data_IF_495441183975
#
_entry.id   IF_495441183975
#
_cell.length_a   1.000
_cell.length_b   1.000
_cell.length_c   1.000
_cell.angle_alpha   90.00
_cell.angle_beta   90.00
_cell.angle_gamma   90.00
#
_symmetry.space_group_name_H-M   'P 1'
#
loop_
_entity.id
_entity.type
_entity.pdbx_description
1 polymer ?
#
# COMPACT_ATOMS: atom_id res chain seq x y z
N UNK A 1 25.36 -53.32 -8.54
CA UNK A 1 25.68 -53.03 -6.66
C UNK A 1 26.01 -51.43 -6.87
N UNK A 2 24.86 -50.31 -7.04
CA UNK A 2 24.79 -49.03 -6.69
C UNK A 2 23.39 -48.35 -6.74
N UNK A 3 22.99 -48.97 -5.65
CA UNK A 3 21.63 -48.65 -4.88
C UNK A 3 21.68 -48.28 -3.86
N UNK A 4 20.48 -47.25 -3.61
CA UNK A 4 20.45 -46.54 -2.78
C UNK A 4 21.66 -45.56 -1.99
N UNK A 5 21.28 -44.11 -2.48
CA UNK A 5 21.86 -43.21 -1.51
C UNK A 5 21.36 -42.17 -2.15
N UNK A 6 20.14 -40.95 -2.09
CA UNK A 6 20.02 -39.80 -2.59
C UNK A 6 18.13 -39.53 -2.83
N UNK A 7 17.55 -39.95 -1.45
CA UNK A 7 16.34 -39.45 -1.23
C UNK A 7 16.14 -38.92 0.55
N UNK A 8 16.98 -38.24 0.46
CA UNK A 8 16.34 -36.85 1.58
C UNK A 8 15.19 -36.08 1.57
N UNK A 9 14.14 -36.67 1.70
CA UNK A 9 12.49 -36.07 1.56
C UNK A 9 13.14 -35.01 2.63
N UNK A 10 13.10 -33.81 2.16
CA UNK A 10 12.56 -32.04 2.83
C UNK A 10 11.13 -32.05 2.61
N UNK A 11 10.53 -32.78 3.47
CA UNK A 11 9.40 -32.48 4.16
C UNK A 11 9.33 -31.48 4.81
N UNK A 12 8.71 -30.20 3.87
CA UNK A 12 8.15 -28.89 3.94
C UNK A 12 6.90 -29.17 4.05
N UNK A 13 6.59 -28.72 5.41
CA UNK A 13 4.87 -29.00 5.41
C UNK A 13 4.70 -27.56 4.87
N UNK A 14 3.71 -27.75 3.80
CA UNK A 14 2.90 -26.62 3.33
C UNK A 14 1.71 -26.37 4.18
N UNK A 15 1.76 -25.15 4.16
CA UNK A 15 1.09 -24.26 5.53
C UNK A 15 -0.72 -24.75 5.07
N UNK A 16 -1.54 -25.01 6.02
CA UNK A 16 -2.79 -25.50 5.17
C UNK A 16 -3.65 -23.88 4.75
N UNK A 17 -4.44 -24.43 3.71
CA UNK A 17 -4.99 -23.78 2.71
C UNK A 17 -5.89 -22.50 3.20
N UNK A 18 -6.27 -22.69 4.33
CA UNK A 18 -6.70 -21.82 5.72
C UNK A 18 -5.53 -20.42 5.81
N UNK A 19 -4.38 -20.93 5.89
CA UNK A 19 -3.55 -20.07 6.12
C UNK A 19 -2.63 -19.26 4.67
N UNK A 20 -2.91 -20.21 3.99
CA UNK A 20 -2.44 -18.87 2.70
C UNK A 20 -3.47 -17.88 2.17
N UNK A 21 -4.31 -18.49 2.34
CA UNK A 21 -5.96 -17.40 2.18
C UNK A 21 -5.79 -16.26 3.29
N UNK A 22 -5.73 -16.48 4.30
CA UNK A 22 -5.60 -15.61 5.37
C UNK A 22 -4.12 -14.75 5.04
N UNK A 23 -3.05 -15.50 4.51
CA UNK A 23 -1.76 -14.07 3.91
C UNK A 23 -2.00 -13.41 2.73
N UNK A 24 -3.09 -14.09 1.95
CA UNK A 24 -3.29 -13.34 0.39
C UNK A 24 -4.27 -12.40 0.95
N UNK A 25 -5.41 -12.52 1.51
CA UNK A 25 -5.99 -11.35 2.40
C UNK A 25 -5.31 -10.69 3.03
N UNK A 26 -4.40 -10.91 3.93
CA UNK A 26 -3.27 -9.76 4.65
C UNK A 26 -2.59 -8.89 3.87
N UNK A 27 -1.90 -9.43 2.70
CA UNK A 27 -1.34 -8.88 1.70
C UNK A 27 -2.35 -7.70 0.86
N UNK A 28 -3.16 -8.22 0.08
CA UNK A 28 -4.23 -7.60 -0.29
C UNK A 28 -4.77 -6.73 0.29
N UNK A 29 -4.67 -6.36 1.61
CA UNK A 29 -5.48 -5.93 2.55
C UNK A 29 -4.49 -4.10 2.30
N UNK A 30 -3.13 -4.58 2.17
CA UNK A 30 -1.79 -3.58 2.15
C UNK A 30 -1.81 -3.02 0.60
N UNK A 31 -2.40 -3.86 -0.88
CA UNK A 31 -2.12 -3.56 -1.97
C UNK A 31 -3.09 -2.65 -2.57
N UNK A 32 -4.29 -2.70 -1.21
CA UNK A 32 -5.74 -1.74 -1.84
C UNK A 32 -5.69 -0.97 -0.48
N UNK A 33 -4.76 -0.31 -0.04
CA UNK A 33 -4.41 0.46 1.19
C UNK A 33 -4.61 1.57 0.56
N UNK A 34 -5.90 2.84 0.71
CA UNK A 34 -5.52 4.14 0.03
C UNK A 34 -5.56 5.21 0.84
N UNK A 35 -5.58 5.12 2.04
CA UNK A 35 -5.20 6.26 3.16
C UNK A 35 -4.57 5.50 4.33
N UNK A 36 -4.32 6.30 4.99
CA UNK A 36 -3.26 6.08 5.99
C UNK A 36 -3.21 5.44 7.00
N UNK A 37 -4.77 5.65 7.69
CA UNK A 37 -5.39 5.29 8.65
C UNK A 37 -6.33 4.08 7.94
N UNK A 38 -6.65 3.19 8.81
CA UNK A 38 -8.18 2.59 8.49
C UNK A 38 -10.00 3.27 8.72
N UNK A 39 -10.87 3.03 7.73
CA UNK A 39 -11.73 3.41 8.59
C UNK A 39 -12.51 3.37 9.75
N UNK A 40 -11.53 2.08 10.44
CA UNK A 40 -12.49 2.17 11.85
C UNK A 40 -10.99 2.84 12.90
N UNK A 41 -10.19 2.95 12.07
CA UNK A 41 -9.40 4.07 13.34
C UNK A 41 -9.86 5.66 12.98
N UNK A 42 -10.62 6.14 11.56
CA UNK A 42 -10.87 7.62 12.03
C UNK A 42 -12.08 7.05 12.50
N UNK A 43 -13.37 5.98 12.76
CA UNK A 43 -14.11 6.29 13.20
C UNK A 43 -13.67 6.66 15.02
N UNK A 44 -13.16 5.81 15.11
CA UNK A 44 -12.18 5.54 16.95
C UNK A 44 -11.66 7.22 17.31
N UNK A 45 -11.11 7.41 16.44
CA UNK A 45 -10.62 8.90 16.55
C UNK A 45 -11.71 9.94 16.84
N UNK A 46 -12.63 9.57 15.78
CA UNK A 46 -14.24 10.73 16.55
C UNK A 46 -14.79 10.59 17.44
N UNK A 47 -14.80 8.58 17.96
CA UNK A 47 -15.55 8.34 19.13
C UNK A 47 -14.22 8.89 20.45
N UNK A 48 -13.15 9.48 20.14
CA UNK A 48 -12.71 10.50 20.92
C UNK A 48 -13.04 11.94 21.23
N UNK A 49 -12.53 12.53 20.25
CA UNK A 49 -12.81 13.65 20.11
C UNK A 49 -14.83 13.82 20.24
N UNK A 50 -15.72 13.36 20.05
CA UNK A 50 -17.23 13.80 20.46
C UNK A 50 -17.35 13.63 21.65
N UNK A 51 -16.89 12.62 22.99
CA UNK A 51 -16.85 12.95 24.02
C UNK A 51 -16.41 13.98 24.96
N UNK A 52 -14.99 14.34 24.00
CA UNK A 52 -14.05 15.66 24.51
C UNK A 52 -15.31 16.58 24.56
N UNK A 53 -15.79 16.92 23.64
CA UNK A 53 -16.53 18.07 23.07
C UNK A 53 -17.42 17.95 24.66
N UNK A 54 -18.08 17.13 24.46
CA UNK A 54 -19.13 17.31 25.63
C UNK A 54 -19.01 17.47 27.03
N UNK A 55 -17.35 17.14 27.28
CA UNK A 55 -16.66 16.84 28.83
C UNK A 55 -16.55 18.61 28.70
N UNK A 56 -16.02 18.98 27.82
CA UNK A 56 -15.83 20.76 27.48
C UNK A 56 -17.01 21.20 28.45
N UNK A 57 -18.12 20.93 27.38
CA UNK A 57 -18.99 21.67 27.54
C UNK A 57 -19.80 21.60 28.94
N UNK A 58 -19.78 20.45 29.64
CA UNK A 58 -20.22 19.81 30.95
C UNK A 58 -18.86 20.78 32.12
N UNK A 59 -17.95 20.95 31.95
CA UNK A 59 -17.16 21.54 32.74
C UNK A 59 -17.51 22.76 32.72
N UNK A 60 -17.09 23.10 31.58
CA UNK A 60 -18.25 25.21 31.31
C UNK A 60 -19.00 25.19 32.11
N UNK A 61 -20.18 24.48 31.99
CA UNK A 61 -21.40 24.61 32.69
C UNK A 61 -21.18 24.61 34.35
N UNK A 62 -20.75 23.24 34.43
CA UNK A 62 -20.24 22.84 35.82
C UNK A 62 -19.83 24.42 36.45
N UNK A 63 -18.93 25.47 36.34
CA UNK A 63 -18.19 26.43 36.70
C UNK A 63 -18.95 27.25 36.30
N UNK A 64 -19.91 27.57 35.53
CA UNK A 64 -20.86 28.71 35.27
C UNK A 64 -22.12 28.49 36.48
N UNK A 65 -22.59 27.14 36.96
CA UNK A 65 -23.21 26.84 38.04
C UNK A 65 -22.41 27.27 39.66
N UNK A 66 -21.44 27.02 39.50
CA UNK A 66 -20.61 26.89 40.50
C UNK A 66 -20.62 28.79 41.11
N UNK A 67 -20.33 29.27 39.97
CA UNK A 67 -20.38 30.94 40.06
C UNK A 67 -21.89 31.48 40.71
N UNK A 68 -23.08 30.96 40.19
CA UNK A 68 -24.29 31.28 40.46
C UNK A 68 -24.73 30.69 41.84
N UNK A 69 -24.37 29.70 42.34
CA UNK A 69 -24.74 28.86 43.86
C UNK A 69 -23.77 30.16 44.78
N UNK A 70 -22.68 30.87 44.36
CA UNK A 70 -21.91 31.59 45.27
C UNK A 70 -22.18 32.76 45.50
N UNK A 71 -23.27 33.08 44.95
CA UNK A 71 -23.97 34.53 44.35
C UNK A 71 -23.35 35.92 43.92
N UNK A 72 -22.24 35.93 43.22
CA UNK A 72 -21.05 35.95 42.21
C UNK A 72 -21.19 35.83 40.70
N UNK A 73 -22.22 36.82 40.70
CA UNK A 73 -21.85 36.60 39.08
C UNK A 73 -21.49 37.68 38.46
N UNK A 74 -20.41 37.32 37.55
CA UNK A 74 -19.20 38.17 37.40
C UNK A 74 -19.55 38.17 35.64
N UNK A 75 -20.19 39.37 35.34
CA UNK A 75 -20.47 38.54 33.80
C UNK A 75 -19.09 38.94 32.78
N UNK A 76 -18.21 39.31 33.41
CA UNK A 76 -16.91 39.28 32.31
C UNK A 76 -16.35 38.05 32.59
N UNK A 77 -16.17 37.31 33.51
CA UNK A 77 -16.17 35.83 33.98
C UNK A 77 -16.84 34.78 32.94
N UNK A 78 -17.83 34.73 33.27
CA UNK A 78 -19.13 34.19 32.28
C UNK A 78 -18.78 33.79 30.83
N UNK A 79 -18.72 35.11 30.65
CA UNK A 79 -18.36 35.40 29.21
C UNK A 79 -16.66 34.64 28.47
N UNK A 80 -15.91 35.04 29.57
CA UNK A 80 -15.21 34.54 29.07
C UNK A 80 -14.63 33.24 29.12
N UNK A 81 -15.48 32.00 30.22
CA UNK A 81 -16.01 30.74 30.21
C UNK A 81 -16.37 30.27 28.53
N UNK A 82 -17.67 30.95 28.19
CA UNK A 82 -18.07 30.75 26.98
C UNK A 82 -17.31 30.94 25.98
N UNK A 83 -16.63 31.62 25.76
CA UNK A 83 -15.69 32.19 24.75
C UNK A 83 -14.71 31.11 24.92
N UNK A 84 -13.87 30.85 25.78
CA UNK A 84 -12.90 29.92 26.26
C UNK A 84 -13.62 28.12 25.47
N UNK A 85 -14.98 27.80 25.93
CA UNK A 85 -15.40 26.63 25.59
C UNK A 85 -15.45 27.09 23.54
N UNK A 86 -15.94 27.85 23.50
CA UNK A 86 -15.89 27.98 22.28
C UNK A 86 -14.68 27.67 21.04
N UNK A 87 -13.48 28.28 21.76
CA UNK A 87 -12.13 27.71 21.67
C UNK A 87 -11.71 26.80 21.42
N UNK A 88 -12.14 25.86 22.86
CA UNK A 88 -11.40 24.71 22.66
C UNK A 88 -12.11 23.76 21.87
N UNK A 89 -13.52 23.75 21.64
CA UNK A 89 -14.62 23.15 20.85
C UNK A 89 -14.01 23.18 19.36
N UNK A 90 -13.87 24.42 18.81
CA UNK A 90 -13.46 24.45 17.72
C UNK A 90 -12.04 24.14 17.28
N UNK A 91 -11.18 24.44 18.32
CA UNK A 91 -9.79 23.61 18.50
C UNK A 91 -9.55 22.13 17.79
N UNK A 92 -10.64 21.38 18.55
CA UNK A 92 -10.51 19.87 18.58
C UNK A 92 -12.14 19.47 16.86
N UNK A 93 -12.21 20.64 16.48
CA UNK A 93 -12.17 20.55 15.39
C UNK A 93 -11.82 20.30 14.64
N UNK A 94 -10.79 21.37 14.56
CA UNK A 94 -9.74 21.70 13.66
C UNK A 94 -8.89 20.16 13.64
N UNK A 95 -8.58 19.78 14.87
CA UNK A 95 -7.73 18.27 14.85
C UNK A 95 -8.13 17.73 13.80
N UNK A 96 -9.98 17.42 14.00
CA UNK A 96 -10.55 16.49 13.46
C UNK A 96 -10.27 16.58 12.23
N UNK A 97 -10.44 17.77 11.33
CA UNK A 97 -10.38 18.27 9.99
C UNK A 97 -8.68 18.07 9.64
N UNK A 98 -7.64 18.15 10.43
CA UNK A 98 -6.50 17.90 10.10
C UNK A 98 -5.72 16.76 9.95
N UNK A 99 -6.53 15.90 10.68
CA UNK A 99 -6.27 14.18 10.64
C UNK A 99 -6.83 13.61 9.58
N UNK A 100 -8.03 14.13 9.10
CA UNK A 100 -9.17 13.95 7.77
C UNK A 100 -8.13 14.27 6.71
N UNK A 101 -7.19 15.29 6.35
CA UNK A 101 -6.64 15.64 5.38
C UNK A 101 -5.20 15.19 5.10
N UNK A 102 -4.77 15.16 6.73
CA UNK A 102 -3.36 14.18 6.25
C UNK A 102 -3.46 13.00 6.16
N UNK A 103 -5.08 11.98 6.45
CA UNK A 103 -4.92 10.58 6.24
C UNK A 103 -4.94 10.16 4.68
N UNK A 104 -5.18 11.76 3.72
CA UNK A 104 -5.14 11.39 2.42
C UNK A 104 -3.69 10.88 1.95
N UNK A 105 -3.19 10.10 1.07
CA UNK A 105 -2.01 9.52 0.52
C UNK A 105 -1.12 10.85 -0.12
N UNK A 106 -1.52 12.28 0.34
CA UNK A 106 -0.56 13.31 -0.27
C UNK A 106 0.96 13.36 0.37
N UNK A 107 1.89 14.14 -0.07
CA UNK A 107 2.94 14.39 0.17
C UNK A 107 2.48 15.46 1.77
N UNK A 108 3.17 15.49 2.74
CA UNK A 108 2.79 15.75 4.54
C UNK A 108 3.77 17.30 4.06
N UNK A 109 2.75 18.47 4.30
CA UNK A 109 3.33 19.46 4.40
C UNK A 109 3.83 20.07 6.06
N UNK A 110 4.60 20.89 6.14
CA UNK A 110 5.19 21.28 7.33
C UNK A 110 4.12 21.43 8.56
N UNK A 111 3.19 22.22 7.68
CA UNK A 111 2.33 22.95 8.94
C UNK A 111 1.06 21.73 9.44
N UNK A 112 0.96 20.75 8.50
CA UNK A 112 0.37 19.68 8.86
C UNK A 112 1.11 18.90 10.11
N UNK A 113 2.68 18.48 10.04
CA UNK A 113 3.32 18.10 10.72
C UNK A 113 3.22 18.67 12.00
N UNK A 114 3.18 20.30 12.24
CA UNK A 114 2.97 20.76 13.21
C UNK A 114 1.79 20.58 13.94
N UNK A 115 0.41 20.70 13.11
CA UNK A 115 -0.28 20.39 13.76
C UNK A 115 -0.62 18.93 14.17
N UNK A 116 0.09 17.34 13.87
CA UNK A 116 0.36 16.47 14.42
C UNK A 116 1.03 16.14 15.45
N UNK A 117 1.58 17.42 15.27
CA UNK A 117 2.65 17.13 16.93
C UNK A 117 1.55 17.81 17.81
N UNK A 118 1.10 18.98 17.92
CA UNK A 118 0.08 19.53 19.04
C UNK A 118 -1.11 18.75 18.90
N UNK A 119 -1.64 17.74 17.87
CA UNK A 119 -3.02 16.67 18.08
C UNK A 119 -2.10 15.65 19.24
N UNK A 120 -0.97 15.34 18.93
CA UNK A 120 0.04 13.96 19.78
C UNK A 120 -0.16 14.91 21.18
N UNK A 121 0.23 15.94 21.67
CA UNK A 121 0.51 17.03 22.46
C UNK A 121 -0.54 16.95 23.84
N UNK A 122 -1.78 17.35 23.06
CA UNK A 122 -3.26 17.73 23.99
C UNK A 122 -3.69 16.57 24.72
N UNK A 123 -3.76 16.79 25.99
CA UNK A 123 -4.46 15.96 26.84
C UNK A 123 -5.47 16.52 27.76
N UNK A 124 -6.72 15.76 27.47
CA UNK A 124 -7.77 16.54 28.20
C UNK A 124 -8.32 15.47 29.17
N UNK A 125 -7.87 16.30 30.43
CA UNK A 125 -8.36 15.77 31.91
C UNK A 125 -9.79 15.40 31.80
N UNK A 126 -9.88 13.64 32.64
CA UNK A 126 -11.15 13.20 32.56
C UNK A 126 -10.92 12.16 33.67
N UNK A 127 -11.77 12.62 34.83
CA UNK A 127 -12.06 11.27 36.00
C UNK A 127 -10.44 10.57 36.48
N UNK A 128 -9.14 11.71 36.33
CA UNK A 128 -8.46 11.06 36.88
C UNK A 128 -7.35 9.86 36.05
N UNK A 129 -7.77 10.06 34.35
CA UNK A 129 -7.20 9.36 33.44
C UNK A 129 -7.09 10.95 32.26
N UNK A 130 -6.06 11.03 32.00
CA UNK A 130 -5.73 11.74 30.59
C UNK A 130 -5.88 11.07 29.31
N UNK A 131 -6.90 11.33 28.57
CA UNK A 131 -7.38 11.46 27.20
C UNK A 131 -6.67 11.69 25.89
N UNK A 132 -6.36 10.88 25.25
CA UNK A 132 -5.23 11.89 24.02
C UNK A 132 -6.02 11.17 22.87
N UNK A 133 -6.29 12.35 22.08
CA UNK A 133 -7.09 12.44 20.79
C UNK A 133 -6.45 11.39 19.81
N UNK A 134 -5.53 10.86 19.54
CA UNK A 134 -4.45 9.46 18.84
C UNK A 134 -3.52 9.23 19.71
N UNK A 135 -3.60 8.00 19.24
CA UNK A 135 -2.77 7.16 19.86
C UNK A 135 -1.05 7.28 19.05
N UNK A 136 0.02 6.77 19.38
CA UNK A 136 1.55 6.65 18.93
C UNK A 136 1.22 6.05 17.71
N UNK A 137 0.58 4.92 17.47
CA UNK A 137 0.27 3.99 15.87
C UNK A 137 -0.82 4.89 15.25
N UNK A 138 -1.58 5.39 15.74
CA UNK A 138 -2.17 6.44 14.51
C UNK A 138 -1.29 7.87 13.95
N UNK A 139 -0.80 8.08 15.21
CA UNK A 139 0.17 9.37 14.77
C UNK A 139 1.36 8.90 14.06
N UNK A 140 2.34 7.92 13.86
CA UNK A 140 3.02 7.46 13.37
C UNK A 140 2.96 6.93 11.48
N UNK A 141 1.34 6.47 11.94
CA UNK A 141 0.74 6.23 10.32
C UNK A 141 0.50 7.21 9.66
N UNK A 142 0.25 8.56 9.94
CA UNK A 142 -0.09 9.94 9.51
C UNK A 142 1.16 10.60 9.34
N UNK A 143 2.42 10.45 10.00
CA UNK A 143 3.35 11.25 9.94
C UNK A 143 4.07 10.82 8.48
N UNK A 144 3.95 9.61 7.98
CA UNK A 144 4.12 9.12 6.45
C UNK A 144 4.13 9.73 5.80
N UNK A 145 5.60 10.21 5.48
CA UNK A 145 6.11 11.72 4.40
C UNK A 145 5.12 11.51 2.98
N UNK A 146 5.17 10.10 2.29
CA UNK A 146 4.95 9.96 1.03
C UNK A 146 3.76 8.00 1.28
N UNK A 147 2.46 8.83 0.53
CA UNK A 147 1.68 7.41 0.35
C UNK A 147 1.27 7.26 1.61
N UNK A 148 0.97 5.94 1.90
CA UNK A 148 0.03 5.34 2.82
C UNK A 148 0.53 4.22 3.50
N UNK A 149 1.44 3.64 3.30
CA UNK A 149 2.26 2.77 3.62
C UNK A 149 3.11 2.85 4.51
N UNK A 150 3.01 1.92 5.97
CA UNK A 150 4.58 1.99 6.57
C UNK A 150 5.68 1.54 6.73
N UNK A 151 6.37 1.93 6.88
CA UNK A 151 7.65 1.04 6.47
C UNK A 151 7.50 -0.68 6.95
N UNK A 152 6.72 -1.22 7.69
CA UNK A 152 6.46 -2.40 7.76
C UNK A 152 5.50 -3.19 6.31
N UNK A 153 4.21 -2.45 6.16
CA UNK A 153 3.39 -2.93 5.38
C UNK A 153 4.06 -2.71 4.04
N UNK A 154 5.05 -2.02 3.67
CA UNK A 154 5.65 -1.59 2.67
C UNK A 154 6.45 -2.67 2.35
N UNK A 155 7.76 -3.79 3.78
CA UNK A 155 8.42 -4.20 3.64
C UNK A 155 7.42 -5.70 2.88
N UNK A 156 5.46 -5.92 3.61
CA UNK A 156 5.22 -6.94 3.26
C UNK A 156 4.51 -7.09 1.94
N UNK A 157 4.56 -5.70 1.37
CA UNK A 157 4.25 -6.00 -0.40
C UNK A 157 5.11 -6.41 -0.66
N UNK A 158 6.26 -5.42 -0.59
CA UNK A 158 7.85 -6.00 -1.29
C UNK A 158 8.25 -7.02 -1.71
N UNK A 159 7.70 -7.98 -0.44
CA UNK A 159 7.93 -9.53 -0.17
C UNK A 159 7.02 -10.17 -1.42
N UNK A 160 6.72 -9.85 -2.28
CA UNK A 160 5.81 -10.36 -3.45
C UNK A 160 6.61 -10.92 -4.40
N UNK A 161 8.34 -10.20 -4.45
CA UNK A 161 8.94 -10.46 -5.39
C UNK A 161 9.42 -11.57 -5.09
N UNK A 162 10.18 -11.89 -3.98
CA UNK A 162 10.37 -12.71 -3.23
C UNK A 162 9.98 -14.42 -3.30
N UNK A 163 8.40 -14.12 -3.33
CA UNK A 163 7.93 -15.35 -2.76
C UNK A 163 7.46 -15.71 -4.37
N UNK A 164 7.56 -14.99 -5.08
CA UNK A 164 7.26 -15.20 -6.84
C UNK A 164 8.58 -15.81 -7.19
N UNK A 165 10.04 -15.47 -6.79
CA UNK A 165 10.80 -16.28 -7.03
C UNK A 165 11.17 -17.19 -6.71
N UNK A 166 10.88 -17.77 -5.25
CA UNK A 166 10.81 -18.51 -4.33
C UNK A 166 9.78 -19.66 -5.33
N UNK A 167 8.51 -19.64 -5.52
CA UNK A 167 7.39 -20.13 -6.50
C UNK A 167 8.31 -20.55 -7.47
N UNK A 168 8.66 -20.23 -8.47
CA UNK A 168 9.61 -20.22 -9.90
C UNK A 168 10.34 -20.89 -9.42
N UNK A 169 11.33 -20.60 -8.41
CA UNK A 169 12.46 -21.58 -8.50
C UNK A 169 12.13 -23.34 -8.25
N UNK A 170 10.97 -23.44 -8.12
CA UNK A 170 10.79 -25.04 -8.27
C UNK A 170 10.28 -25.53 -9.24
N UNK A 171 9.60 -24.32 -10.26
CA UNK A 171 9.57 -25.18 -11.76
C UNK A 171 11.08 -25.92 -12.32
N UNK A 172 10.72 -27.25 -12.74
CA UNK A 172 12.01 -27.29 -13.65
C UNK A 172 11.91 -26.44 -15.28
N UNK A 173 12.49 -25.44 -15.18
CA UNK A 173 12.65 -25.02 -16.41
C UNK A 173 13.68 -25.54 -16.92
N UNK A 174 13.34 -25.51 -18.52
CA UNK A 174 14.56 -26.02 -19.27
C UNK A 174 15.92 -24.93 -19.41
N UNK A 175 16.56 -25.25 -20.25
CA UNK A 175 18.31 -24.70 -19.83
C UNK A 175 17.54 -22.58 -21.06
N UNK A 176 17.29 -22.84 -21.44
CA UNK A 176 16.31 -21.66 -22.55
C UNK A 176 15.73 -20.64 -21.12
N UNK A 177 15.01 -21.05 -20.37
CA UNK A 177 14.24 -20.28 -19.29
C UNK A 177 14.69 -20.19 -17.50
N UNK A 178 15.81 -20.70 -17.40
CA UNK A 178 16.42 -21.34 -16.48
C UNK A 178 16.51 -20.06 -15.50
N UNK A 179 16.45 -18.57 -15.77
CA UNK A 179 16.72 -17.47 -15.66
C UNK A 179 15.56 -16.67 -15.39
N UNK A 180 13.99 -16.99 -15.52
CA UNK A 180 12.65 -16.50 -15.67
C UNK A 180 12.67 -16.51 -14.08
N UNK A 181 12.76 -16.90 -12.82
CA UNK A 181 12.88 -16.86 -11.50
C UNK A 181 13.49 -15.80 -11.02
N UNK A 182 14.92 -15.36 -11.40
CA UNK A 182 16.16 -14.67 -11.45
C UNK A 182 15.23 -13.01 -12.19
N UNK A 183 14.79 -13.43 -13.36
CA UNK A 183 13.86 -11.87 -14.33
C UNK A 183 12.65 -11.91 -13.65
N UNK A 184 12.09 -12.37 -13.03
CA UNK A 184 10.76 -12.13 -12.19
C UNK A 184 11.13 -11.09 -10.77
N UNK A 185 12.80 -11.86 -10.29
CA UNK A 185 12.59 -11.32 -8.91
C UNK A 185 12.97 -9.95 -8.96
N UNK A 186 13.85 -9.48 -10.39
CA UNK A 186 14.60 -8.37 -10.33
C UNK A 186 13.79 -7.36 -10.98
N UNK A 187 12.74 -7.16 -11.61
CA UNK A 187 11.58 -6.31 -12.32
C UNK A 187 11.56 -5.38 -11.35
N UNK A 188 11.31 -4.83 -10.17
CA UNK A 188 11.39 -3.86 -9.24
C UNK A 188 12.71 -2.96 -8.67
N UNK A 189 13.79 -3.90 -9.19
CA UNK A 189 15.44 -3.24 -8.93
C UNK A 189 15.52 -1.71 -9.83
N UNK A 190 16.35 -0.57 -9.39
CA UNK A 190 16.51 0.80 -9.71
C UNK A 190 17.87 0.31 -10.15
N UNK A 191 17.97 1.46 -11.36
CA UNK A 191 19.43 1.20 -11.98
C UNK A 191 20.38 1.80 -10.50
N UNK A 192 19.61 2.91 -9.97
CA UNK A 192 20.29 3.44 -9.04
C UNK A 192 20.58 3.12 -7.61
N UNK A 193 20.20 1.18 -7.70
CA UNK A 193 20.27 0.44 -6.30
C UNK A 193 19.00 0.56 -5.04
N UNK A 194 18.01 1.64 -5.41
CA UNK A 194 16.90 2.01 -4.62
C UNK A 194 15.97 0.98 -4.68
N UNK A 195 16.22 0.46 -5.73
CA UNK A 195 14.97 -1.11 -5.78
C UNK A 195 14.94 -1.88 -5.08
N UNK A 196 14.57 -3.10 -5.06
CA UNK A 196 13.94 -3.95 -3.79
C UNK A 196 14.00 -5.53 -5.12
N UNK A 197 14.23 -6.66 -4.61
CA UNK A 197 14.59 -7.23 -3.33
C UNK A 197 16.03 -7.16 -2.98
N UNK A 198 17.28 -7.03 -3.85
CA UNK A 198 18.68 -6.89 -3.54
C UNK A 198 19.10 -5.66 -3.60
N UNK A 199 18.88 -4.57 -4.03
CA UNK A 199 18.90 -2.94 -4.11
C UNK A 199 20.49 -3.28 -5.00
N UNK A 200 20.72 -4.09 -5.75
CA UNK A 200 21.46 -3.87 -7.12
C UNK A 200 21.64 -3.25 -7.99
N UNK A 201 22.29 -2.79 -8.89
CA UNK A 201 22.51 -1.52 -9.58
C UNK A 201 22.49 -2.13 -11.19
N UNK A 202 22.76 -0.89 -11.95
CA UNK A 202 22.26 -1.19 -13.41
C UNK A 202 22.71 -2.26 -13.82
N UNK A 203 24.54 -2.49 -13.72
CA UNK A 203 24.70 -3.53 -14.20
C UNK A 203 24.55 -5.12 -14.21
N UNK A 204 23.76 -5.21 -12.83
CA UNK A 204 23.73 -6.29 -12.53
C UNK A 204 22.20 -6.76 -12.28
N UNK A 205 21.54 -5.92 -12.89
CA UNK A 205 20.17 -5.96 -13.41
C UNK A 205 20.08 -6.98 -14.76
N UNK A 206 19.17 -8.07 -15.11
CA UNK A 206 19.24 -8.37 -15.91
C UNK A 206 18.42 -7.55 -16.91
N UNK A 207 18.44 -7.46 -17.97
CA UNK A 207 17.87 -6.93 -19.61
C UNK A 207 16.65 -7.01 -19.57
N UNK A 208 15.87 -8.44 -19.36
CA UNK A 208 14.48 -8.47 -19.31
C UNK A 208 13.71 -7.64 -18.08
N UNK A 209 14.48 -7.87 -17.06
CA UNK A 209 14.09 -7.72 -15.68
C UNK A 209 13.68 -5.55 -15.82
N UNK A 210 14.76 -5.16 -16.62
CA UNK A 210 14.72 -3.82 -17.04
C UNK A 210 13.76 -3.52 -17.91
N UNK A 211 13.72 -4.20 -19.16
CA UNK A 211 12.04 -3.91 -20.08
C UNK A 211 11.17 -4.26 -19.13
N UNK A 212 11.34 -5.24 -18.16
CA UNK A 212 9.86 -5.65 -17.41
C UNK A 212 9.38 -4.27 -16.46
N UNK A 213 10.46 -3.54 -15.94
CA UNK A 213 10.19 -2.81 -15.13
C UNK A 213 9.52 -1.62 -16.22
N UNK A 214 9.61 -1.21 -17.03
CA UNK A 214 8.96 0.16 -17.91
C UNK A 214 7.63 -0.46 -18.43
N UNK A 215 7.55 -1.85 -18.57
CA UNK A 215 6.13 -2.74 -19.22
C UNK A 215 5.09 -2.60 -17.80
N UNK A 216 5.58 -2.70 -16.98
CA UNK A 216 5.17 -2.84 -15.26
C UNK A 216 4.75 -1.38 -15.10
N UNK A 217 5.62 -0.42 -14.76
CA UNK A 217 4.80 1.01 -14.67
C UNK A 217 4.06 1.48 -15.39
N UNK A 218 4.48 1.20 -16.89
CA UNK A 218 3.60 2.12 -17.85
C UNK A 218 1.86 1.62 -17.51
N UNK A 219 1.77 -0.02 -17.59
CA UNK A 219 0.72 -0.71 -17.14
C UNK A 219 -0.04 -0.12 -15.69
N UNK A 220 0.81 -0.27 -14.60
CA UNK A 220 0.06 0.58 -13.52
C UNK A 220 -0.27 1.49 -13.76
N UNK A 221 0.50 2.94 -14.42
CA UNK A 221 -0.61 4.03 -14.54
C UNK A 221 -1.07 4.25 -15.36
N UNK A 222 -1.71 3.26 -17.00
CA UNK A 222 -2.57 3.13 -17.40
C UNK A 222 -3.86 2.58 -17.22
N UNK A 223 -3.76 1.59 -16.28
CA UNK A 223 -4.54 0.81 -16.18
C UNK A 223 -5.74 1.56 -15.36
N UNK A 224 -7.25 1.22 -16.28
CA UNK A 224 -8.58 1.54 -16.01
C UNK A 224 -9.40 0.85 -15.39
N UNK A 225 -8.83 -0.23 -14.68
CA UNK A 225 -9.56 -1.71 -13.97
C UNK A 225 -9.11 -1.34 -12.45
N UNK A 226 -8.54 -0.63 -11.88
CA UNK A 226 -8.19 -0.36 -10.65
C UNK A 226 -8.88 0.80 -9.81
N UNK A 227 -10.38 0.58 -9.06
CA UNK A 227 -10.89 1.14 -8.67
C UNK A 227 -11.31 2.50 -7.96
N UNK A 228 -9.68 2.78 -7.87
CA UNK A 228 -9.24 3.75 -7.30
C UNK A 228 -8.39 4.81 -7.82
N UNK A 229 -8.29 4.80 -9.43
CA UNK A 229 -7.15 5.43 -9.67
C UNK A 229 -7.78 5.60 -11.07
N UNK A 230 -8.13 6.94 -11.40
CA UNK A 230 -8.22 7.12 -13.12
C UNK A 230 -7.49 6.92 -13.71
N UNK A 231 -7.40 5.92 -14.94
CA UNK A 231 -6.35 5.83 -16.25
C UNK A 231 -5.70 6.91 -16.59
N UNK A 232 -4.49 6.73 -16.07
CA UNK A 232 -3.53 7.92 -16.34
C UNK A 232 -3.79 8.30 -18.27
N UNK A 233 -3.64 9.42 -19.15
CA UNK A 233 -3.62 9.39 -20.50
C UNK A 233 -1.84 8.64 -20.68
N UNK A 234 -1.68 8.13 -21.95
CA UNK A 234 -0.62 7.97 -22.19
C UNK A 234 0.51 8.69 -22.22
N UNK A 235 0.19 10.35 -22.61
CA UNK A 235 1.51 11.08 -22.68
C UNK A 235 1.86 11.54 -21.32
N UNK A 236 1.10 11.16 -20.51
CA UNK A 236 1.42 11.23 -18.97
C UNK A 236 1.91 10.67 -18.65
N UNK A 237 1.58 9.35 -18.75
CA UNK A 237 2.51 7.89 -18.53
C UNK A 237 4.07 7.97 -18.96
N UNK A 238 3.67 8.37 -20.56
CA UNK A 238 5.23 8.53 -20.83
C UNK A 238 6.30 9.87 -20.32
N UNK A 239 5.45 10.54 -19.87
CA UNK A 239 6.42 12.12 -19.42
C UNK A 239 6.93 11.67 -18.10
N UNK A 240 6.44 10.63 -17.12
CA UNK A 240 6.61 9.58 -16.15
C UNK A 240 7.33 9.07 -15.97
N UNK A 241 7.31 7.87 -17.15
CA UNK A 241 8.97 7.13 -17.38
C UNK A 241 10.34 8.12 -17.70
N UNK A 242 10.16 8.60 -18.83
CA UNK A 242 10.97 9.90 -19.07
C UNK A 242 11.61 10.48 -17.61
N UNK A 243 11.09 10.97 -16.70
CA UNK A 243 11.38 12.06 -15.72
C UNK A 243 11.82 10.49 -14.51
N UNK A 244 11.44 9.74 -14.17
CA UNK A 244 12.18 8.22 -13.73
C UNK A 244 13.38 7.97 -14.29
N UNK A 245 13.78 7.55 -16.05
CA UNK A 245 14.82 7.49 -16.09
C UNK A 245 15.64 8.57 -16.33
N UNK A 246 15.11 9.77 -16.52
CA UNK A 246 16.21 11.24 -15.84
C UNK A 246 16.58 11.43 -14.85
N UNK A 247 16.05 9.82 -13.42
CA UNK A 247 16.82 10.66 -12.19
C UNK A 247 16.80 8.78 -12.08
N UNK A 248 17.63 8.38 -13.19
CA UNK A 248 18.46 7.28 -12.94
C UNK A 248 17.89 5.47 -12.07
N UNK A 249 16.59 5.96 -12.36
CA UNK A 249 15.10 4.51 -11.78
C UNK A 249 15.24 3.73 -12.51
N UNK A 250 14.89 4.25 -14.71
CA UNK A 250 14.92 3.37 -15.53
C UNK A 250 15.89 3.56 -16.51
N UNK A 251 16.11 2.53 -17.40
CA UNK A 251 17.47 2.71 -18.49
C UNK A 251 16.30 3.51 -20.02
N UNK A 252 17.28 4.56 -19.81
CA UNK A 252 16.70 5.71 -20.78
C UNK A 252 16.95 4.71 -22.14
N UNK A 253 17.53 4.40 -22.91
CA UNK A 253 17.31 3.77 -24.13
C UNK A 253 16.33 2.54 -24.14
N UNK A 254 15.42 2.16 -23.25
CA UNK A 254 14.66 1.44 -23.32
C UNK A 254 13.49 2.26 -22.91
N UNK A 255 13.38 3.51 -21.95
CA UNK A 255 11.86 4.07 -21.99
C UNK A 255 12.21 4.37 -23.60
N UNK A 256 12.97 5.46 -24.32
CA UNK A 256 13.06 5.60 -25.66
C UNK A 256 12.94 4.60 -26.70
N UNK A 257 13.46 3.42 -26.97
CA UNK A 257 12.40 2.20 -27.48
C UNK A 257 11.24 1.86 -27.06
N UNK A 258 10.71 1.99 -26.18
CA UNK A 258 9.07 2.09 -25.50
C UNK A 258 8.01 2.91 -26.28
N UNK A 259 8.45 4.31 -26.68
CA UNK A 259 8.01 5.26 -26.83
C UNK A 259 8.31 5.53 -28.27
N UNK A 260 9.24 5.05 -29.11
CA UNK A 260 9.63 5.25 -30.75
C UNK A 260 9.08 4.19 -31.20
N UNK A 261 9.01 2.89 -30.75
CA UNK A 261 8.41 1.89 -31.60
C UNK A 261 6.57 2.21 -30.84
N UNK A 262 6.20 3.00 -30.27
CA UNK A 262 4.79 3.23 -30.08
C UNK A 262 4.12 2.06 -29.47
N UNK A 263 5.02 1.01 -28.34
CA UNK A 263 4.42 -0.27 -27.95
C UNK A 263 3.25 -0.03 -27.05
N UNK A 264 2.83 0.94 -26.94
CA UNK A 264 1.54 1.42 -25.91
C UNK A 264 0.36 1.36 -27.26
N UNK A 265 0.48 1.47 -28.74
CA UNK A 265 -0.52 1.33 -29.24
C UNK A 265 -0.71 0.29 -29.94
N UNK A 266 -0.09 -0.68 -29.35
CA UNK A 266 -0.20 -2.80 -29.36
C UNK A 266 -1.16 -2.72 -28.37
N UNK A 267 -0.99 -2.11 -27.33
CA UNK A 267 -2.47 -2.50 -26.03
C UNK A 267 -3.69 -1.82 -26.27
N UNK A 268 -3.63 -0.59 -26.77
CA UNK A 268 -5.10 0.14 -26.88
C UNK A 268 -6.56 -1.11 -27.69
N UNK A 269 -5.89 -1.68 -28.85
CA UNK A 269 -7.09 -2.63 -29.58
C UNK A 269 -7.24 -3.58 -27.93
N UNK A 270 -6.23 -4.31 -26.95
CA UNK A 270 -6.51 -5.26 -26.48
C UNK A 270 -6.07 -6.39 -27.15
N UNK A 271 -6.04 -6.13 -28.73
CA UNK A 271 -5.83 -7.77 -29.57
C UNK A 271 -4.22 -8.26 -29.24
N UNK A 272 -3.87 -8.85 -28.47
CA UNK A 272 -2.86 -9.67 -28.51
C UNK A 272 -2.26 -10.13 -29.68
N UNK A 273 -1.25 -10.20 -30.66
CA UNK A 273 -1.09 -11.09 -31.68
C UNK A 273 -0.77 -12.27 -30.93
N UNK A 274 -1.68 -13.02 -31.10
CA UNK A 274 -1.58 -14.64 -31.21
C UNK A 274 -0.06 -14.79 -31.40
N UNK A 275 0.35 -15.73 -30.92
CA UNK A 275 1.72 -16.23 -31.28
C UNK A 275 1.89 -16.71 -32.69
N UNK A 276 1.94 -16.34 -33.69
CA UNK A 276 1.72 -17.17 -34.97
C UNK A 276 2.59 -18.38 -34.70
N UNK A 277 1.24 -19.20 -35.09
CA UNK A 277 1.45 -20.84 -34.61
C UNK A 277 2.60 -21.16 -34.86
N UNK A 278 3.63 -21.31 -33.74
CA UNK A 278 4.80 -22.30 -33.50
C UNK A 278 4.03 -23.49 -33.14
N UNK A 279 4.11 -24.34 -34.25
CA UNK A 279 3.90 -25.99 -34.04
C UNK A 279 3.80 -26.64 -32.49
N UNK A 280 2.44 -27.00 -32.75
CA UNK A 280 1.85 -28.15 -32.12
C UNK A 280 1.85 -28.77 -31.10
N UNK A 281 2.16 -27.85 -29.86
CA UNK A 281 2.34 -28.21 -28.70
C UNK A 281 1.77 -26.82 -27.84
N UNK A 282 0.13 -27.37 -27.34
CA UNK A 282 -0.16 -26.47 -26.77
C UNK A 282 -0.64 -27.01 -25.37
N UNK A 283 0.20 -26.70 -24.50
CA UNK A 283 -0.52 -26.99 -23.36
C UNK A 283 -0.94 -25.59 -22.41
N UNK A 284 -1.60 -25.01 -22.77
CA UNK A 284 -2.23 -23.83 -22.24
C UNK A 284 -2.16 -24.14 -20.93
N UNK A 285 -2.07 -23.52 -19.81
CA UNK A 285 -1.60 -23.40 -18.36
C UNK A 285 -3.66 -23.24 -17.63
N UNK A 286 -4.33 -23.20 -18.52
CA UNK A 286 -6.03 -23.06 -18.40
C UNK A 286 -6.79 -23.97 -19.14
N UNK A 287 -5.80 -25.00 -19.76
CA UNK A 287 -6.47 -26.36 -20.06
C UNK A 287 -6.65 -27.30 -18.99
N UNK A 288 -8.05 -26.93 -18.47
CA UNK A 288 -8.53 -27.86 -17.49
C UNK A 288 -8.20 -29.46 -18.02
N UNK A 289 -7.27 -30.60 -17.82
CA UNK A 289 -7.29 -31.54 -17.71
C UNK A 289 -8.53 -31.92 -17.39
N UNK A 290 -9.22 -32.21 -18.43
CA UNK A 290 -10.43 -33.44 -18.29
C UNK A 290 -9.96 -35.07 -18.36
N UNK A 291 -9.51 -35.03 -17.34
CA UNK A 291 -9.34 -36.78 -16.95
C UNK A 291 -10.28 -37.27 -16.41
N UNK A 292 -10.99 -37.80 -17.97
CA UNK A 292 -12.08 -38.65 -17.95
C UNK A 292 -11.69 -39.67 -17.59
N UNK A 293 -11.82 -40.11 -16.25
CA UNK A 293 -11.00 -41.35 -15.56
C UNK A 293 -12.05 -42.74 -17.15
N UNK A 294 -10.95 -43.23 -16.88
CA UNK A 294 -10.98 -45.11 -18.01
C UNK A 294 -12.28 -45.36 -17.02
N UNK A 295 -13.52 -45.38 -17.23
CA UNK A 295 -14.57 -46.43 -17.06
C UNK A 295 -14.21 -47.42 -17.89
N UNK A 296 -13.23 -48.43 -17.46
CA UNK A 296 -12.80 -49.89 -17.03
C UNK A 296 -13.93 -50.43 -16.41
N UNK A 297 -14.23 -51.69 -16.84
CA UNK A 297 -15.19 -52.44 -16.36
C UNK A 297 -16.74 -52.38 -16.47
N UNK A 298 -17.12 -52.84 -17.51
CA UNK A 298 -18.02 -53.92 -17.02
C UNK A 298 -19.09 -54.22 -18.82
N UNK A 299 -18.41 -55.52 -19.20
CA UNK A 299 -19.17 -56.60 -19.77
C UNK A 299 -18.04 -57.46 -20.81
#
# INVERSE_FOLDING_TARGET
>A
MFDSQIRKSVSLSMPPYSTILARLAYVNRFWLKRKKLTAGSVENINYRILPAQERLRSQALGQQLAMYRNGGLDEARFTAIDEQLLQDVQMLKEFYNAILEVNEPTVLKQDNRDMLDKIKEYRLDVQDEELAIINSNEFDLLCIPKGSLSPTERKEIESHVVHTQNFLSHIPWTKEFQNVPTIAAAHHEKLNGSGYPYGIKDEEIPLPSKIMAVCDIYDALTASDRPYKRAMNTEKAIDILMEESGRGLLDRNLVQVFTDAKVFQAIDSKEYPTAKEFSSFSNHPCDVDEHLHDKADLK
#
